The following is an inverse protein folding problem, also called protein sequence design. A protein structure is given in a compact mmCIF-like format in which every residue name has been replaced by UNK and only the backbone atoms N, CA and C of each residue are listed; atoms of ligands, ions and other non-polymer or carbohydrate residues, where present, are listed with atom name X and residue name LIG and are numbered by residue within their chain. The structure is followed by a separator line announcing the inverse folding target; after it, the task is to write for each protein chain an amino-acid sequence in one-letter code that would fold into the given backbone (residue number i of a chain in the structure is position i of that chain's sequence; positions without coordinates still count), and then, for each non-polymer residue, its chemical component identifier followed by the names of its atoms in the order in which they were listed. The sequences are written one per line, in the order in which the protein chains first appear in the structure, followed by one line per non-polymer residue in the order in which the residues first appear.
data_IF_110016799026
#
_entry.id   IF_110016799026
#
_cell.length_a   1.000
_cell.length_b   1.000
_cell.length_c   1.000
_cell.angle_alpha   90.00
_cell.angle_beta   90.00
_cell.angle_gamma   90.00
#
_symmetry.space_group_name_H-M   'P 1'
#
loop_
_entity.id
_entity.type
_entity.pdbx_description
1 polymer ?
#
# COMPACT_ATOMS: atom_id res chain seq x y z
N UNK A 1 -0.26 17.58 0.84
CA UNK A 1 0.31 17.52 1.76
C UNK A 1 0.48 16.60 2.03
N UNK A 2 2.07 16.16 1.65
CA UNK A 2 2.14 14.23 2.18
C UNK A 2 2.78 14.38 3.94
N UNK A 3 1.84 13.16 4.77
CA UNK A 3 1.69 13.61 5.78
C UNK A 3 3.14 12.84 6.66
N UNK A 4 3.74 12.85 7.25
CA UNK A 4 4.95 12.36 7.66
C UNK A 4 4.73 10.94 8.48
N UNK A 5 3.54 10.38 8.17
CA UNK A 5 2.81 9.26 8.44
C UNK A 5 3.05 8.30 7.34
N UNK A 6 3.09 9.15 5.96
CA UNK A 6 3.66 8.28 4.69
C UNK A 6 5.19 7.88 4.28
N UNK A 7 6.05 8.39 5.22
CA UNK A 7 7.08 8.54 5.03
C UNK A 7 7.63 7.18 5.87
N UNK A 8 7.18 7.42 6.97
CA UNK A 8 7.38 6.14 7.90
C UNK A 8 6.41 5.11 7.21
N UNK A 9 5.77 5.19 6.61
CA UNK A 9 5.58 4.10 5.93
C UNK A 9 6.01 3.29 4.73
N UNK A 10 6.58 3.74 3.96
CA UNK A 10 7.34 4.03 3.05
C UNK A 10 8.51 3.29 3.24
N UNK A 11 9.19 3.91 4.39
CA UNK A 11 10.63 2.71 5.20
C UNK A 11 10.54 1.60 5.62
N UNK A 12 9.26 1.83 6.31
CA UNK A 12 9.12 0.36 7.20
C UNK A 12 8.88 -0.82 5.67
N UNK A 13 8.41 -0.10 4.91
CA UNK A 13 8.27 -1.14 3.70
C UNK A 13 9.09 -1.77 2.85
N UNK A 14 10.30 -0.54 2.80
CA UNK A 14 11.15 -0.97 2.53
C UNK A 14 12.55 -1.77 3.17
N UNK A 15 12.38 -1.19 4.58
CA UNK A 15 13.08 -1.84 5.69
C UNK A 15 12.53 -3.84 5.67
N UNK A 16 11.57 -3.76 5.33
CA UNK A 16 11.06 -5.48 5.31
C UNK A 16 11.42 -5.84 4.25
N UNK A 17 11.17 -5.59 3.09
CA UNK A 17 11.49 -6.05 2.32
C UNK A 17 13.41 -6.67 1.96
N UNK A 18 13.78 -5.57 2.47
CA UNK A 18 15.41 -5.85 2.49
C UNK A 18 15.37 -6.65 3.09
N UNK A 19 14.94 -6.56 4.34
CA UNK A 19 15.35 -8.13 5.43
C UNK A 19 14.66 -9.15 4.68
N UNK A 20 13.81 -9.70 4.19
CA UNK A 20 13.06 -10.68 3.62
C UNK A 20 14.22 -11.09 2.40
N UNK A 21 14.80 -10.32 2.11
CA UNK A 21 16.18 -10.94 0.99
C UNK A 21 17.40 -10.81 1.77
N UNK A 22 17.35 -10.93 3.34
CA UNK A 22 18.56 -11.18 3.95
C UNK A 22 19.87 -10.37 3.77
N UNK A 23 19.57 -8.81 3.35
CA UNK A 23 20.56 -8.13 3.30
C UNK A 23 20.60 -6.96 3.85
N UNK A 24 22.21 -6.55 4.55
CA UNK A 24 22.05 -5.52 5.50
C UNK A 24 22.01 -4.22 4.98
N UNK A 25 21.63 -3.27 5.87
CA UNK A 25 21.66 -1.63 5.17
C UNK A 25 22.93 -1.12 4.46
N UNK A 26 24.28 -1.74 4.65
CA UNK A 26 25.38 -1.53 4.25
C UNK A 26 24.98 -2.34 2.72
N UNK A 27 24.95 -3.90 2.48
CA UNK A 27 24.75 -4.45 1.31
C UNK A 27 23.37 -3.85 -0.07
N UNK A 28 22.34 -3.04 0.94
CA UNK A 28 21.31 -2.96 -0.16
C UNK A 28 22.36 -1.20 -0.53
N UNK A 29 22.68 -0.43 0.60
CA UNK A 29 23.58 1.10 -0.03
C UNK A 29 24.33 0.77 -1.09
N UNK A 30 25.11 -0.16 -0.96
CA UNK A 30 26.02 -0.53 -1.88
C UNK A 30 25.45 -1.03 -3.38
N UNK A 31 24.31 -1.41 -3.21
CA UNK A 31 23.65 -2.50 -4.60
C UNK A 31 23.13 -0.79 -5.33
N UNK A 32 22.48 0.10 -5.00
CA UNK A 32 22.00 0.99 -4.82
C UNK A 32 22.76 2.29 -5.33
N UNK A 33 24.18 2.17 -4.84
CA UNK A 33 24.80 3.18 -4.70
C UNK A 33 24.42 4.51 -4.13
N UNK A 34 24.32 4.39 -2.92
CA UNK A 34 23.89 5.30 -1.51
C UNK A 34 24.68 4.93 -0.45
N UNK A 35 25.15 6.05 0.62
CA UNK A 35 25.88 5.50 1.76
C UNK A 35 24.71 4.86 2.92
N UNK A 36 25.05 3.95 3.43
CA UNK A 36 24.43 3.23 4.24
C UNK A 36 23.60 4.33 5.14
N UNK A 37 24.17 5.57 5.88
CA UNK A 37 23.19 6.33 6.26
C UNK A 37 22.59 6.84 6.19
N UNK A 38 21.70 6.92 4.52
CA UNK A 38 20.91 7.25 3.66
C UNK A 38 20.09 6.15 3.82
N UNK A 39 20.07 4.98 3.80
CA UNK A 39 19.88 3.82 4.01
C UNK A 39 18.84 4.46 4.70
N UNK A 40 19.63 4.00 6.08
CA UNK A 40 18.91 3.99 7.61
C UNK A 40 17.98 5.51 7.41
N UNK A 41 18.17 6.69 7.39
CA UNK A 41 17.53 7.36 6.73
C UNK A 41 16.11 7.06 6.61
N UNK A 42 16.24 7.08 5.34
CA UNK A 42 14.83 6.14 4.80
C UNK A 42 14.29 5.25 5.66
N UNK A 43 14.90 4.08 5.66
CA UNK A 43 14.03 3.21 6.43
C UNK A 43 13.28 3.73 7.65
N UNK A 44 14.15 4.75 8.59
CA UNK A 44 13.47 5.24 10.15
C UNK A 44 12.51 5.93 9.45
N UNK A 45 12.40 6.79 8.34
CA UNK A 45 11.25 7.58 7.86
C UNK A 45 11.92 9.14 7.83
N UNK A 46 13.44 9.10 8.44
CA UNK A 46 13.71 10.35 8.63
C UNK A 46 13.84 11.45 7.40
N UNK A 47 14.17 10.78 6.07
CA UNK A 47 13.90 11.03 4.84
C UNK A 47 12.96 10.25 4.00
N UNK A 48 13.14 11.15 2.91
CA UNK A 48 12.29 10.13 1.42
C UNK A 48 13.60 9.97 0.88
N UNK A 49 13.72 9.30 0.08
CA UNK A 49 14.52 8.66 -1.21
C UNK A 49 14.22 9.82 -2.30
N UNK A 50 15.65 9.96 -3.27
CA UNK A 50 14.86 10.74 -4.70
C UNK A 50 14.09 10.00 -5.36
N UNK A 51 13.19 9.77 -6.19
CA UNK A 51 12.75 9.02 -7.18
C UNK A 51 13.82 8.11 -8.03
N UNK A 52 14.71 8.83 -8.38
CA UNK A 52 15.70 8.13 -9.02
C UNK A 52 16.20 6.36 -7.39
N UNK A 53 16.15 7.18 -6.72
CA UNK A 53 17.07 6.07 -5.64
C UNK A 53 15.86 5.35 -5.48
N UNK A 54 14.48 5.83 -5.42
CA UNK A 54 13.43 5.19 -4.56
C UNK A 54 13.09 3.54 -5.97
N UNK A 55 13.49 3.61 -7.00
CA UNK A 55 13.16 3.18 -8.21
C UNK A 55 14.07 2.17 -7.97
N UNK A 56 15.63 2.80 -8.18
CA UNK A 56 16.47 1.39 -7.90
C UNK A 56 16.72 0.44 -6.38
N UNK A 57 16.02 1.21 -5.65
CA UNK A 57 15.64 0.40 -4.03
C UNK A 57 14.69 -0.93 -4.26
N UNK A 58 13.00 -0.30 -5.20
CA UNK A 58 12.17 -1.62 -5.28
C UNK A 58 12.84 -2.49 -6.22
N UNK A 59 13.52 -1.80 -7.74
CA UNK A 59 13.97 -3.18 -8.13
C UNK A 59 15.07 -4.04 -7.68
N UNK A 60 15.64 -3.46 -6.86
CA UNK A 60 17.04 -4.22 -5.96
C UNK A 60 16.43 -4.79 -4.94
N UNK A 61 14.97 -4.61 -4.39
CA UNK A 61 14.56 -5.21 -3.59
C UNK A 61 12.99 -6.30 -4.20
N UNK A 62 13.27 -6.42 -5.42
CA UNK A 62 11.93 -7.55 -6.07
C UNK A 62 10.52 -6.44 -5.36
N UNK A 63 10.07 -5.30 -5.36
CA UNK A 63 9.52 -4.88 -4.83
C UNK A 63 8.87 -3.95 -6.01
N UNK A 64 6.95 -4.02 -6.26
CA UNK A 64 6.24 -3.06 -6.87
C UNK A 64 5.40 -2.00 -6.48
N UNK A 65 4.95 -0.69 -7.01
CA UNK A 65 4.11 0.16 -6.75
C UNK A 65 3.12 -0.08 -5.63
N UNK A 66 2.63 -1.46 -6.31
CA UNK A 66 1.65 -2.19 -4.93
C UNK A 66 1.67 -2.07 -3.86
N UNK A 67 2.94 -2.49 -3.28
CA UNK A 67 3.58 -3.19 -2.16
C UNK A 67 3.42 -2.03 -0.76
N UNK A 68 3.42 -0.47 -1.89
CA UNK A 68 2.65 1.11 -0.95
C UNK A 68 1.71 0.68 -1.30
N UNK A 69 0.79 0.49 -1.57
CA UNK A 69 -0.77 0.85 -1.76
C UNK A 69 -1.35 0.45 0.12
N UNK A 70 -1.40 1.36 0.18
CA UNK A 70 -2.27 1.31 2.21
C UNK A 70 -3.57 0.80 1.89
N UNK A 71 -4.29 0.29 0.32
CA UNK A 71 -5.07 -0.62 0.84
C UNK A 71 -4.49 -1.90 1.44
N UNK A 72 -4.80 -1.64 2.86
CA UNK A 72 -4.63 -2.62 4.09
C UNK A 72 -5.75 -3.79 3.69
N UNK A 73 -4.92 -4.68 3.04
CA UNK A 73 -5.71 -6.19 2.42
C UNK A 73 -6.36 -5.72 1.58
N UNK A 74 -6.45 -6.07 0.01
CA UNK A 74 -7.03 -6.32 -1.16
C UNK A 74 -7.90 -7.60 -0.19
N UNK A 75 -9.20 -7.33 0.08
CA UNK A 75 -9.65 -8.02 1.24
C UNK A 75 -9.83 -9.60 0.81
N UNK A 76 -9.12 -10.37 1.17
CA UNK A 76 -9.42 -12.05 0.64
C UNK A 76 -10.47 -12.33 1.04
N UNK A 77 -11.18 -11.86 0.99
CA UNK A 77 -13.39 -11.88 1.19
C UNK A 77 -13.82 -12.21 -0.39
N UNK A 78 -13.15 -13.30 -1.23
CA UNK A 78 -14.18 -13.87 -2.10
C UNK A 78 -15.67 -13.23 -2.15
N UNK A 79 -16.56 -13.29 -1.31
CA UNK A 79 -17.54 -12.20 -0.80
C UNK A 79 -17.06 -10.61 -1.40
N UNK A 80 -16.39 -10.35 -0.80
CA UNK A 80 -15.99 -8.88 -1.62
C UNK A 80 -15.49 -8.64 -3.16
N UNK A 81 -15.12 -9.40 -3.53
CA UNK A 81 -14.29 -9.47 -5.10
C UNK A 81 -15.83 -10.23 -5.71
N UNK A 82 -16.73 -10.66 -5.50
CA UNK A 82 -17.88 -11.36 -5.75
C UNK A 82 -18.50 -9.95 -6.23
N UNK A 83 -18.75 -8.87 -5.41
CA UNK A 83 -19.64 -7.53 -5.05
C UNK A 83 -19.01 -6.70 -6.30
N UNK A 84 -17.51 -6.59 -6.11
CA UNK A 84 -17.06 -5.53 -7.35
C UNK A 84 -17.08 -6.15 -8.64
N UNK A 85 -17.24 -7.68 -8.95
CA UNK A 85 -17.87 -8.12 -10.13
C UNK A 85 -19.01 -7.56 -10.54
N UNK A 86 -19.67 -7.84 -10.32
CA UNK A 86 -20.81 -7.46 -9.83
C UNK A 86 -21.14 -6.16 -10.18
N UNK A 87 -20.44 -5.38 -9.46
CA UNK A 87 -20.30 -3.36 -9.74
C UNK A 87 -20.21 -3.41 -11.05
N UNK A 88 -18.58 -3.68 -11.35
CA UNK A 88 -17.93 -3.81 -12.28
C UNK A 88 -18.80 -3.96 -14.08
N UNK A 89 -19.33 -5.03 -13.46
CA UNK A 89 -20.65 -5.48 -14.67
C UNK A 89 -21.63 -4.61 -14.99
N UNK A 90 -22.35 -3.81 -14.15
CA UNK A 90 -23.27 -2.59 -14.33
C UNK A 90 -23.52 -1.80 -14.91
N UNK A 91 -24.39 -1.30 -15.48
CA UNK A 91 -25.10 0.03 -15.87
C UNK A 91 -25.24 1.08 -14.92
N UNK A 92 -25.44 2.49 -15.50
CA UNK A 92 -25.43 3.48 -14.83
C UNK A 92 -26.76 3.49 -13.55
N UNK A 93 -28.39 2.66 -14.69
CA UNK A 93 -29.30 2.60 -13.92
C UNK A 93 -29.14 1.49 -12.95
N UNK A 94 -28.54 0.51 -12.65
CA UNK A 94 -28.74 -0.50 -11.65
C UNK A 94 -27.57 0.05 -10.66
N UNK A 95 -26.80 0.46 -11.22
CA UNK A 95 -25.21 1.26 -9.79
C UNK A 95 -26.32 2.06 -8.99
N UNK A 96 -27.33 3.14 -10.10
CA UNK A 96 -28.00 3.85 -8.76
C UNK A 96 -29.04 3.22 -7.81
N UNK A 97 -30.01 2.16 -8.40
CA UNK A 97 -30.52 1.10 -7.41
C UNK A 97 -29.33 0.89 -6.54
N UNK A 98 -28.66 0.11 -6.90
CA UNK A 98 -27.54 -0.94 -5.83
C UNK A 98 -27.29 0.16 -4.85
N UNK A 99 -26.54 1.84 -5.11
CA UNK A 99 -26.39 2.54 -4.17
C UNK A 99 -27.76 3.00 -3.06
N UNK A 100 -28.66 3.00 -4.23
CA UNK A 100 -30.15 3.26 -3.38
C UNK A 100 -30.24 2.07 -2.22
N UNK A 101 -30.10 1.26 -2.41
CA UNK A 101 -30.53 0.34 -1.66
C UNK A 101 -29.13 -0.18 -0.64
N UNK A 102 -27.83 -0.32 -0.88
CA UNK A 102 -27.30 -0.55 -0.05
C UNK A 102 -26.87 1.03 1.25
N UNK A 103 -26.97 1.74 0.69
CA UNK A 103 -26.75 3.06 1.78
C UNK A 103 -27.36 2.82 2.77
N UNK A 104 -28.81 2.78 2.40
CA UNK A 104 -30.14 2.83 4.20
C UNK A 104 -29.60 1.19 5.10
N UNK A 105 -29.31 0.35 3.98
CA UNK A 105 -28.90 -0.86 4.74
C UNK A 105 -27.73 -1.17 5.11
N UNK A 106 -26.73 -0.24 4.95
CA UNK A 106 -25.67 -0.30 5.71
C UNK A 106 -25.46 0.84 7.16
N UNK A 107 -26.33 1.65 6.64
CA UNK A 107 -26.67 2.95 8.12
C UNK A 107 -27.55 1.80 9.15
N UNK A 108 -28.61 1.14 8.73
CA UNK A 108 -29.39 0.27 9.32
C UNK A 108 -28.99 -0.63 10.56
N UNK A 109 -27.78 -1.81 9.70
CA UNK A 109 -26.37 -2.42 10.22
C UNK A 109 -25.89 -1.79 11.37
N UNK A 110 -24.94 -0.57 11.25
CA UNK A 110 -24.42 -0.10 12.51
C UNK A 110 -25.21 0.22 13.39
N UNK A 111 -26.78 0.70 13.28
CA UNK A 111 -27.87 0.72 14.49
C UNK A 111 -27.87 -0.55 15.57
N UNK A 112 -27.60 -1.77 14.83
CA UNK A 112 -27.97 -2.94 15.22
C UNK A 112 -26.83 -3.57 16.05
N UNK A 113 -25.32 -2.55 16.25
CA UNK A 113 -24.56 -3.17 16.82
C UNK A 113 -24.11 -4.84 16.35
N UNK A 114 -23.52 -5.02 15.32
CA UNK A 114 -22.85 -6.16 14.54
C UNK A 114 -21.65 -5.09 13.63
#
# INVERSE_FOLDING_TARGET
MLFDSDKIYIGERIKESRKNKHLTQFMLAEKVGLHEKQISRIESGQNYPTLQSFFKIIDTLDMDLNDFSKESNTIKSPLKNSLIEIINSANDTELKIYSDILKPLRKNLKNINV
#
